data_IF_698237731567
#
_entry.id   IF_698237731567
#
_cell.length_a   1.000
_cell.length_b   1.000
_cell.length_c   1.000
_cell.angle_alpha   90.00
_cell.angle_beta   90.00
_cell.angle_gamma   90.00
#
_symmetry.space_group_name_H-M   'P 1'
#
loop_
_entity.id
_entity.type
_entity.pdbx_description
1 polymer ?
2 non-polymer ?
3 non-polymer ?
4 water ?
#
# COMPACT_ATOMS: atom_id res chain seq x y z
N UNK A 16 -12.65 20.99 2.52
CA UNK A 16 -11.93 19.73 2.31
C UNK A 16 -11.81 19.55 0.82
N UNK A 17 -12.79 20.11 0.13
CA UNK A 17 -12.81 20.16 -1.30
C UNK A 17 -11.81 21.19 -1.78
N UNK A 18 -11.68 22.26 -0.99
CA UNK A 18 -10.80 23.36 -1.32
C UNK A 18 -9.39 22.87 -1.25
N UNK A 19 -9.13 21.99 -0.29
CA UNK A 19 -7.80 21.40 -0.18
C UNK A 19 -7.44 20.72 -1.47
N UNK A 20 -8.37 19.94 -2.01
CA UNK A 20 -8.05 19.13 -3.16
C UNK A 20 -7.73 19.93 -4.42
N UNK A 21 -8.53 20.94 -4.74
CA UNK A 21 -8.27 21.69 -5.96
C UNK A 21 -7.31 22.87 -5.82
N UNK A 22 -6.53 22.89 -4.75
CA UNK A 22 -5.46 23.86 -4.62
C UNK A 22 -4.30 23.42 -5.52
N UNK A 23 -4.34 22.15 -5.88
CA UNK A 23 -3.44 21.60 -6.87
C UNK A 23 -4.30 21.44 -8.11
N UNK A 24 -3.67 21.11 -9.21
CA UNK A 24 -4.44 20.60 -10.32
C UNK A 24 -4.44 19.08 -10.22
N UNK A 25 -4.44 18.58 -8.98
CA UNK A 25 -4.46 17.15 -8.75
C UNK A 25 -5.83 16.58 -9.08
N UNK A 26 -5.78 15.45 -9.77
CA UNK A 26 -6.91 14.63 -10.12
C UNK A 26 -6.85 13.46 -9.18
N UNK A 27 -7.81 13.38 -8.27
CA UNK A 27 -7.56 12.62 -7.06
C UNK A 27 -8.84 12.18 -6.37
N UNK A 28 -8.76 11.06 -5.69
CA UNK A 28 -9.85 10.58 -4.87
C UNK A 28 -9.29 10.11 -3.52
N UNK A 29 -10.09 10.27 -2.48
CA UNK A 29 -9.70 9.81 -1.16
C UNK A 29 -10.86 9.01 -0.62
N UNK A 30 -10.59 7.75 -0.32
CA UNK A 30 -11.62 6.84 0.10
C UNK A 30 -11.43 6.47 1.56
N UNK A 31 -12.52 6.46 2.33
CA UNK A 31 -12.48 5.88 3.67
C UNK A 31 -13.45 4.72 3.85
N UNK A 32 -13.07 3.77 4.73
CA UNK A 32 -13.91 2.64 5.06
C UNK A 32 -13.82 2.32 6.55
N UNK A 33 -14.99 2.13 7.16
CA UNK A 33 -15.12 1.87 8.59
C UNK A 33 -15.73 0.48 8.86
N UNK A 34 -15.91 -0.29 7.80
CA UNK A 34 -16.29 -1.70 7.92
C UNK A 34 -17.74 -1.90 7.53
N UNK A 35 -18.41 -0.78 7.31
CA UNK A 35 -19.76 -0.78 6.82
C UNK A 35 -19.97 0.18 5.69
N UNK A 36 -19.27 1.31 5.72
CA UNK A 36 -19.55 2.32 4.73
C UNK A 36 -18.33 2.92 4.02
N UNK A 37 -18.42 2.98 2.69
CA UNK A 37 -17.41 3.61 1.86
C UNK A 37 -17.74 5.08 1.65
N UNK A 38 -16.78 5.95 1.96
CA UNK A 38 -16.95 7.36 1.66
C UNK A 38 -15.87 7.82 0.70
N UNK A 39 -16.22 8.79 -0.13
CA UNK A 39 -15.32 9.26 -1.17
C UNK A 39 -15.25 10.76 -1.17
N UNK A 40 -14.05 11.26 -1.39
CA UNK A 40 -13.79 12.67 -1.37
C UNK A 40 -12.79 12.94 -2.49
N UNK A 41 -12.73 14.19 -2.95
CA UNK A 41 -11.70 14.58 -3.87
C UNK A 41 -12.22 15.31 -5.10
N UNK A 42 -11.39 15.34 -6.14
CA UNK A 42 -11.67 16.04 -7.38
C UNK A 42 -12.19 15.10 -8.49
N UNK A 43 -11.93 13.80 -8.35
CA UNK A 43 -12.31 12.85 -9.38
C UNK A 43 -12.77 11.53 -8.75
N UNK A 44 -14.06 11.46 -8.44
CA UNK A 44 -14.57 10.38 -7.60
C UNK A 44 -14.63 9.06 -8.34
N UNK A 45 -14.78 9.13 -9.66
CA UNK A 45 -14.82 7.92 -10.47
C UNK A 45 -13.51 7.13 -10.38
N UNK A 46 -12.44 7.76 -9.88
CA UNK A 46 -11.17 7.06 -9.68
C UNK A 46 -11.30 5.89 -8.71
N UNK A 47 -12.26 5.96 -7.80
CA UNK A 47 -12.35 4.94 -6.79
C UNK A 47 -12.81 3.59 -7.35
N UNK A 48 -13.55 3.62 -8.46
CA UNK A 48 -14.00 2.38 -9.12
C UNK A 48 -13.06 2.04 -10.25
N UNK A 49 -12.09 2.89 -10.47
CA UNK A 49 -11.15 2.66 -11.55
C UNK A 49 -9.95 1.85 -11.05
N UNK A 50 -9.50 0.93 -11.90
CA UNK A 50 -8.44 0.00 -11.57
C UNK A 50 -7.08 0.54 -12.01
N UNK A 51 -6.11 0.49 -11.09
CA UNK A 51 -4.76 0.94 -11.40
C UNK A 51 -3.75 -0.10 -10.91
N UNK A 52 -2.53 -0.05 -11.45
CA UNK A 52 -1.48 -0.91 -10.93
C UNK A 52 -1.24 -0.56 -9.46
N UNK A 53 -0.96 -1.57 -8.65
CA UNK A 53 -0.80 -1.29 -7.23
C UNK A 53 0.54 -0.65 -6.92
N UNK A 54 1.51 -0.84 -7.81
CA UNK A 54 2.90 -0.46 -7.55
C UNK A 54 3.37 -0.92 -6.17
N UNK A 55 3.96 0.00 -5.41
CA UNK A 55 4.57 -0.36 -4.15
C UNK A 55 3.58 -0.81 -3.10
N UNK A 56 2.29 -0.52 -3.30
CA UNK A 56 1.28 -0.97 -2.34
C UNK A 56 1.11 -2.48 -2.40
N UNK A 57 1.60 -3.09 -3.47
CA UNK A 57 1.53 -4.54 -3.56
C UNK A 57 2.43 -5.23 -2.52
N UNK A 58 3.39 -4.49 -1.96
CA UNK A 58 4.28 -5.05 -0.96
C UNK A 58 3.51 -5.60 0.22
N UNK A 59 2.33 -5.03 0.52
CA UNK A 59 1.49 -5.53 1.62
C UNK A 59 1.07 -6.96 1.36
N UNK A 60 0.56 -7.19 0.15
CA UNK A 60 0.16 -8.53 -0.26
C UNK A 60 1.34 -9.48 -0.44
N UNK A 61 2.47 -8.98 -0.93
CA UNK A 61 3.68 -9.78 -1.13
C UNK A 61 4.22 -10.29 0.21
N UNK A 62 4.28 -9.40 1.18
CA UNK A 62 4.69 -9.76 2.53
C UNK A 62 3.78 -10.85 3.13
N UNK A 63 2.46 -10.66 3.00
CA UNK A 63 1.48 -11.59 3.55
C UNK A 63 1.63 -12.97 2.92
N UNK A 64 1.71 -13.01 1.59
CA UNK A 64 1.88 -14.24 0.87
C UNK A 64 3.19 -14.96 1.24
N UNK A 65 4.26 -14.18 1.35
CA UNK A 65 5.56 -14.72 1.71
C UNK A 65 5.67 -15.32 3.11
N UNK A 66 5.07 -14.66 4.09
CA UNK A 66 5.10 -15.15 5.45
C UNK A 66 4.19 -16.37 5.59
N UNK A 67 3.03 -16.29 4.96
CA UNK A 67 2.01 -17.34 5.07
C UNK A 67 2.52 -18.63 4.47
N UNK A 68 3.30 -18.51 3.40
CA UNK A 68 3.80 -19.69 2.69
C UNK A 68 5.24 -20.02 3.04
N UNK A 69 5.71 -19.45 4.15
CA UNK A 69 6.98 -19.82 4.78
C UNK A 69 8.22 -19.54 3.92
N UNK A 70 8.13 -18.47 3.12
CA UNK A 70 9.20 -18.10 2.21
C UNK A 70 10.09 -17.03 2.80
N UNK A 71 9.65 -16.44 3.90
CA UNK A 71 10.48 -15.49 4.60
C UNK A 71 9.93 -15.27 6.00
N UNK A 72 10.72 -14.57 6.81
CA UNK A 72 10.31 -14.21 8.15
C UNK A 72 10.41 -12.71 8.29
N UNK A 73 9.87 -12.19 9.40
CA UNK A 73 9.90 -10.76 9.61
C UNK A 73 11.18 -10.31 10.30
N UNK A 74 12.12 -11.23 10.49
CA UNK A 74 13.37 -10.87 11.14
C UNK A 74 14.56 -11.11 10.23
N UNK A 75 14.32 -11.74 9.08
CA UNK A 75 15.36 -12.05 8.11
C UNK A 75 15.87 -10.75 7.51
N UNK A 76 17.18 -10.67 7.36
CA UNK A 76 17.80 -9.49 6.78
C UNK A 76 18.17 -9.85 5.35
N UNK A 77 17.52 -9.16 4.42
CA UNK A 77 17.84 -9.27 3.00
C UNK A 77 19.05 -8.39 2.73
N UNK A 78 20.18 -9.01 2.43
CA UNK A 78 21.44 -8.27 2.26
C UNK A 78 21.64 -7.68 0.87
N UNK A 79 22.31 -6.53 0.83
CA UNK A 79 22.65 -5.90 -0.42
C UNK A 79 23.79 -6.69 -1.06
N UNK A 80 23.71 -6.87 -2.36
CA UNK A 80 24.66 -7.71 -3.06
C UNK A 80 25.82 -6.89 -3.64
N UNK A 81 25.78 -5.57 -3.41
CA UNK A 81 26.82 -4.68 -3.88
C UNK A 81 26.54 -4.04 -5.22
N UNK A 82 25.48 -4.47 -5.88
CA UNK A 82 25.16 -3.93 -7.18
C UNK A 82 24.20 -2.77 -6.98
N UNK A 83 24.56 -1.59 -7.52
CA UNK A 83 23.78 -0.38 -7.31
C UNK A 83 22.35 -0.49 -7.79
N UNK A 84 21.44 -0.03 -6.94
CA UNK A 84 20.02 -0.12 -7.19
C UNK A 84 19.48 1.20 -7.71
N UNK A 85 18.18 1.25 -8.01
CA UNK A 85 17.61 2.38 -8.74
C UNK A 85 17.79 3.63 -7.93
N UNK A 86 17.58 3.52 -6.62
CA UNK A 86 17.90 4.61 -5.70
C UNK A 86 19.02 4.19 -4.74
N UNK A 87 19.90 5.15 -4.40
CA UNK A 87 21.02 4.88 -3.53
C UNK A 87 20.59 4.51 -2.10
N UNK A 88 19.39 4.95 -1.74
CA UNK A 88 18.82 4.64 -0.43
C UNK A 88 18.51 3.14 -0.29
N UNK A 89 18.48 2.44 -1.41
CA UNK A 89 18.18 1.01 -1.42
C UNK A 89 19.46 0.18 -1.40
N UNK A 90 20.61 0.86 -1.39
CA UNK A 90 21.90 0.17 -1.39
C UNK A 90 22.33 -0.16 0.05
N UNK A 91 21.48 -0.94 0.70
CA UNK A 91 21.77 -1.45 2.02
C UNK A 91 20.93 -2.66 2.35
N UNK A 92 21.15 -3.14 3.56
CA UNK A 92 20.47 -4.31 4.06
C UNK A 92 19.12 -3.90 4.63
N UNK A 93 18.11 -4.75 4.39
CA UNK A 93 16.75 -4.52 4.88
C UNK A 93 16.09 -5.79 5.41
N UNK A 94 15.34 -5.64 6.48
CA UNK A 94 14.30 -6.59 6.81
C UNK A 94 13.09 -6.26 5.94
N UNK A 95 12.08 -7.13 5.94
CA UNK A 95 10.89 -6.89 5.17
C UNK A 95 10.17 -5.59 5.61
N UNK A 96 10.18 -5.32 6.91
CA UNK A 96 9.51 -4.13 7.41
C UNK A 96 10.27 -2.84 7.08
N UNK A 97 11.59 -2.92 7.11
CA UNK A 97 12.41 -1.79 6.71
C UNK A 97 12.25 -1.54 5.22
N UNK A 98 12.21 -2.64 4.47
CA UNK A 98 12.02 -2.55 3.02
C UNK A 98 10.61 -2.05 2.68
N UNK A 99 9.65 -2.38 3.52
CA UNK A 99 8.30 -1.85 3.36
C UNK A 99 8.29 -0.31 3.42
N UNK A 100 8.91 0.26 4.46
CA UNK A 100 8.90 1.71 4.61
C UNK A 100 9.81 2.48 3.63
N UNK A 101 10.89 1.82 3.20
CA UNK A 101 11.77 2.38 2.17
C UNK A 101 11.30 2.02 0.76
N UNK A 102 10.25 1.19 0.66
CA UNK A 102 9.72 0.73 -0.63
C UNK A 102 10.78 0.07 -1.48
N UNK A 103 11.57 -0.81 -0.87
CA UNK A 103 12.76 -1.36 -1.51
C UNK A 103 12.36 -2.49 -2.45
N UNK A 104 12.06 -2.12 -3.69
CA UNK A 104 11.67 -3.07 -4.75
C UNK A 104 12.50 -4.35 -4.87
N UNK A 105 13.84 -4.22 -4.94
CA UNK A 105 14.62 -5.45 -5.15
C UNK A 105 14.51 -6.47 -4.03
N UNK A 106 14.14 -6.04 -2.83
CA UNK A 106 13.95 -6.98 -1.73
C UNK A 106 12.65 -7.75 -1.92
N UNK A 107 11.63 -7.05 -2.38
CA UNK A 107 10.34 -7.66 -2.59
C UNK A 107 10.30 -8.42 -3.92
N UNK A 108 11.22 -8.09 -4.82
CA UNK A 108 11.38 -8.90 -6.00
C UNK A 108 12.04 -10.24 -5.67
N UNK A 109 13.01 -10.21 -4.76
CA UNK A 109 13.61 -11.44 -4.24
C UNK A 109 12.53 -12.32 -3.57
N UNK A 110 11.63 -11.70 -2.82
CA UNK A 110 10.59 -12.42 -2.14
C UNK A 110 9.63 -13.07 -3.14
N UNK A 111 9.25 -12.29 -4.14
CA UNK A 111 8.36 -12.74 -5.19
C UNK A 111 8.94 -13.95 -5.94
N UNK A 112 10.26 -13.95 -6.12
CA UNK A 112 10.95 -15.06 -6.76
C UNK A 112 10.99 -16.30 -5.87
N UNK A 113 11.15 -16.10 -4.56
CA UNK A 113 11.02 -17.22 -3.64
C UNK A 113 9.62 -17.83 -3.72
N UNK A 114 8.62 -16.98 -3.91
CA UNK A 114 7.23 -17.42 -3.94
C UNK A 114 6.98 -18.21 -5.23
N UNK A 115 7.38 -17.60 -6.34
CA UNK A 115 7.26 -18.26 -7.61
C UNK A 115 5.94 -17.90 -8.23
N UNK A 116 5.89 -17.91 -9.56
CA UNK A 116 4.72 -17.53 -10.36
C UNK A 116 3.42 -18.30 -10.06
N UNK A 117 3.47 -19.62 -9.88
CA UNK A 117 2.21 -20.35 -9.74
C UNK A 117 1.61 -20.17 -8.34
N UNK A 118 2.45 -20.18 -7.32
CA UNK A 118 1.97 -19.91 -5.99
C UNK A 118 1.51 -18.45 -5.84
N UNK A 119 2.25 -17.51 -6.43
CA UNK A 119 1.84 -16.10 -6.37
C UNK A 119 0.49 -15.94 -7.03
N UNK A 120 0.35 -16.50 -8.22
CA UNK A 120 -0.91 -16.44 -8.94
C UNK A 120 -2.06 -17.14 -8.18
N UNK A 121 -1.77 -18.30 -7.60
CA UNK A 121 -2.81 -19.05 -6.91
C UNK A 121 -3.25 -18.31 -5.66
N UNK A 122 -2.28 -17.71 -4.96
CA UNK A 122 -2.54 -16.94 -3.76
C UNK A 122 -3.30 -15.63 -3.99
N UNK A 123 -2.95 -14.88 -5.03
CA UNK A 123 -3.67 -13.64 -5.31
C UNK A 123 -5.11 -13.92 -5.72
N UNK A 124 -5.32 -15.05 -6.39
CA UNK A 124 -6.66 -15.45 -6.73
C UNK A 124 -7.43 -15.89 -5.50
N UNK A 125 -6.78 -16.68 -4.64
CA UNK A 125 -7.37 -17.17 -3.42
C UNK A 125 -7.91 -16.05 -2.53
N UNK A 126 -7.16 -14.94 -2.48
CA UNK A 126 -7.50 -13.83 -1.59
C UNK A 126 -8.27 -12.73 -2.29
N UNK A 127 -8.42 -12.89 -3.61
CA UNK A 127 -9.24 -12.00 -4.40
C UNK A 127 -8.68 -10.59 -4.56
N UNK A 128 -7.36 -10.52 -4.74
CA UNK A 128 -6.65 -9.25 -4.83
C UNK A 128 -6.76 -8.67 -6.23
N UNK A 129 -7.47 -7.53 -6.32
CA UNK A 129 -7.66 -6.84 -7.58
C UNK A 129 -8.27 -7.73 -8.64
N UNK A 130 -7.65 -7.72 -9.81
CA UNK A 130 -8.10 -8.52 -10.94
C UNK A 130 -7.45 -9.90 -10.95
N UNK A 131 -6.59 -10.14 -9.96
CA UNK A 131 -5.97 -11.44 -9.73
C UNK A 131 -5.12 -11.94 -10.89
N UNK A 132 -4.63 -11.04 -11.73
CA UNK A 132 -3.79 -11.44 -12.87
C UNK A 132 -2.33 -11.07 -12.64
N UNK A 133 -1.43 -12.01 -12.92
CA UNK A 133 0.00 -11.73 -12.81
C UNK A 133 0.76 -11.94 -14.11
N UNK A 134 0.19 -12.73 -15.01
CA UNK A 134 0.90 -13.08 -16.24
C UNK A 134 2.06 -14.02 -15.99
N UNK A 135 3.19 -13.72 -16.62
CA UNK A 135 4.30 -14.64 -16.69
C UNK A 135 5.49 -14.22 -15.82
N UNK A 136 5.55 -12.93 -15.49
CA UNK A 136 6.73 -12.42 -14.80
C UNK A 136 6.49 -12.07 -13.33
N UNK A 137 6.98 -12.95 -12.48
CA UNK A 137 6.71 -12.93 -11.06
C UNK A 137 7.32 -11.71 -10.33
N UNK A 138 8.25 -11.02 -10.97
CA UNK A 138 8.85 -9.86 -10.30
C UNK A 138 8.55 -8.50 -10.95
N UNK A 139 7.59 -8.47 -11.87
CA UNK A 139 7.23 -7.26 -12.59
C UNK A 139 5.73 -6.93 -12.59
N UNK A 140 4.89 -7.89 -12.23
CA UNK A 140 3.47 -7.77 -12.54
C UNK A 140 2.72 -6.61 -11.82
N UNK A 141 3.27 -6.15 -10.70
CA UNK A 141 2.61 -5.12 -9.92
C UNK A 141 3.11 -3.72 -10.30
N UNK A 142 4.10 -3.69 -11.19
CA UNK A 142 4.82 -2.48 -11.55
C UNK A 142 4.43 -2.01 -12.94
N UNK A 143 4.06 -2.94 -13.81
CA UNK A 143 3.75 -2.59 -15.19
C UNK A 143 2.47 -3.25 -15.69
N UNK A 144 1.75 -3.93 -14.81
CA UNK A 144 0.61 -4.69 -15.28
C UNK A 144 1.05 -6.13 -15.37
N UNK A 145 0.09 -7.04 -15.51
CA UNK A 145 -1.34 -6.82 -15.73
C UNK A 145 -2.16 -6.72 -14.43
N UNK A 146 -1.54 -6.87 -13.27
CA UNK A 146 -2.28 -6.71 -12.03
C UNK A 146 -2.77 -5.27 -11.84
N UNK A 147 -4.06 -5.14 -11.60
CA UNK A 147 -4.68 -3.84 -11.32
C UNK A 147 -5.62 -3.99 -10.12
N UNK A 148 -5.87 -2.88 -9.46
CA UNK A 148 -6.71 -2.88 -8.27
C UNK A 148 -7.39 -1.52 -8.16
N UNK A 149 -8.61 -1.49 -7.64
CA UNK A 149 -9.29 -0.21 -7.45
C UNK A 149 -9.03 0.29 -6.04
N UNK A 150 -9.14 1.60 -5.85
CA UNK A 150 -8.94 2.16 -4.51
C UNK A 150 -9.94 1.61 -3.50
N UNK A 151 -11.15 1.31 -3.93
CA UNK A 151 -12.12 0.66 -3.04
C UNK A 151 -11.62 -0.72 -2.61
N UNK A 152 -11.14 -1.52 -3.55
CA UNK A 152 -10.52 -2.79 -3.21
C UNK A 152 -9.33 -2.60 -2.28
N UNK A 153 -8.53 -1.56 -2.55
CA UNK A 153 -7.39 -1.28 -1.68
C UNK A 153 -7.83 -0.92 -0.25
N UNK A 154 -8.81 -0.02 -0.10
CA UNK A 154 -9.28 0.33 1.27
C UNK A 154 -9.81 -0.88 2.02
N UNK A 155 -10.49 -1.78 1.31
CA UNK A 155 -11.09 -2.93 1.97
C UNK A 155 -10.06 -3.99 2.34
N UNK A 156 -9.04 -4.12 1.52
CA UNK A 156 -7.96 -5.06 1.78
C UNK A 156 -7.19 -4.68 3.05
N UNK A 157 -6.79 -3.41 3.16
CA UNK A 157 -6.10 -2.94 4.36
C UNK A 157 -7.00 -2.84 5.60
N UNK A 158 -8.30 -2.57 5.40
CA UNK A 158 -9.25 -2.63 6.51
C UNK A 158 -9.31 -4.04 7.07
N UNK A 159 -9.44 -5.03 6.19
CA UNK A 159 -9.46 -6.42 6.61
C UNK A 159 -8.16 -6.81 7.32
N UNK A 160 -7.02 -6.38 6.78
CA UNK A 160 -5.74 -6.57 7.44
C UNK A 160 -5.78 -6.05 8.89
N UNK A 161 -6.30 -4.84 9.04
CA UNK A 161 -6.38 -4.18 10.34
C UNK A 161 -7.21 -5.00 11.34
N UNK A 162 -8.20 -5.70 10.83
CA UNK A 162 -9.13 -6.45 11.66
C UNK A 162 -8.74 -7.92 11.81
N UNK A 163 -7.72 -8.35 11.06
CA UNK A 163 -7.29 -9.73 11.09
C UNK A 163 -8.20 -10.61 10.27
N UNK A 164 -8.95 -9.98 9.37
CA UNK A 164 -10.02 -10.62 8.61
C UNK A 164 -9.61 -11.10 7.22
N UNK A 165 -8.36 -10.88 6.84
CA UNK A 165 -7.87 -11.42 5.59
C UNK A 165 -7.66 -12.94 5.75
N UNK A 166 -7.65 -13.69 4.63
CA UNK A 166 -7.42 -15.13 4.62
C UNK A 166 -5.95 -15.52 4.78
N UNK A 167 -5.37 -15.10 5.89
CA UNK A 167 -4.01 -15.40 6.24
C UNK A 167 -4.02 -15.69 7.72
N UNK A 168 -2.98 -16.35 8.21
CA UNK A 168 -2.89 -16.66 9.63
C UNK A 168 -2.93 -15.36 10.40
N UNK A 169 -3.40 -15.42 11.65
CA UNK A 169 -3.56 -14.16 12.38
C UNK A 169 -2.20 -13.50 12.68
N UNK A 170 -1.20 -14.32 12.95
CA UNK A 170 0.13 -13.83 13.28
C UNK A 170 0.84 -13.23 12.07
N UNK A 171 0.51 -13.73 10.89
CA UNK A 171 1.03 -13.20 9.64
C UNK A 171 0.49 -11.79 9.42
N UNK A 172 -0.82 -11.61 9.57
CA UNK A 172 -1.46 -10.32 9.44
C UNK A 172 -0.91 -9.32 10.46
N UNK A 173 -0.63 -9.81 11.65
CA UNK A 173 -0.09 -8.96 12.71
C UNK A 173 1.32 -8.50 12.34
N UNK A 174 2.14 -9.41 11.84
CA UNK A 174 3.47 -9.03 11.41
C UNK A 174 3.46 -7.96 10.33
N UNK A 175 2.60 -8.12 9.33
CA UNK A 175 2.51 -7.15 8.23
C UNK A 175 1.90 -5.82 8.69
N UNK A 176 1.03 -5.88 9.68
CA UNK A 176 0.54 -4.64 10.28
C UNK A 176 1.67 -3.85 10.91
N UNK A 177 2.54 -4.54 11.63
CA UNK A 177 3.63 -3.85 12.28
C UNK A 177 4.67 -3.29 11.27
N UNK A 178 4.75 -3.90 10.09
CA UNK A 178 5.58 -3.40 9.01
C UNK A 178 5.10 -2.06 8.45
N UNK A 179 3.82 -1.77 8.67
CA UNK A 179 3.19 -0.58 8.15
C UNK A 179 3.04 0.52 9.20
N UNK A 180 3.52 0.27 10.41
CA UNK A 180 3.36 1.23 11.52
C UNK A 180 4.27 2.45 11.32
N UNK A 181 3.66 3.60 11.11
CA UNK A 181 4.46 4.78 10.74
C UNK A 181 4.35 5.97 11.70
N UNK A 182 3.28 6.03 12.48
CA UNK A 182 3.19 7.11 13.46
C UNK A 182 2.30 6.81 14.66
N UNK A 183 2.76 7.23 15.83
CA UNK A 183 1.97 7.21 17.03
C UNK A 183 1.73 8.64 17.45
N UNK A 184 0.48 8.96 17.73
CA UNK A 184 0.09 10.30 18.03
C UNK A 184 -0.86 10.17 19.21
N UNK A 185 -0.30 10.18 20.41
CA UNK A 185 -1.08 9.91 21.59
C UNK A 185 -1.41 8.43 21.65
N UNK A 186 -2.70 8.10 21.78
CA UNK A 186 -3.10 6.71 21.76
C UNK A 186 -3.68 6.36 20.40
N UNK A 187 -3.47 7.23 19.43
CA UNK A 187 -3.85 6.96 18.05
C UNK A 187 -2.65 6.45 17.28
N UNK A 188 -2.88 5.51 16.37
CA UNK A 188 -1.78 4.92 15.62
C UNK A 188 -2.08 4.87 14.13
N UNK A 189 -1.10 5.29 13.34
CA UNK A 189 -1.22 5.32 11.89
C UNK A 189 -0.42 4.20 11.22
N UNK A 190 -1.09 3.49 10.31
CA UNK A 190 -0.43 2.44 9.52
C UNK A 190 -0.63 2.80 8.06
N UNK A 191 0.45 2.83 7.30
CA UNK A 191 0.34 3.27 5.92
C UNK A 191 1.42 2.74 4.99
N UNK A 192 1.06 2.74 3.71
CA UNK A 192 1.96 2.38 2.63
C UNK A 192 1.74 3.31 1.43
N UNK A 193 2.84 3.86 0.94
CA UNK A 193 2.77 4.72 -0.23
C UNK A 193 3.16 3.99 -1.51
N UNK A 194 2.77 4.58 -2.64
CA UNK A 194 3.10 4.01 -3.92
C UNK A 194 3.12 5.06 -5.01
N UNK A 195 4.06 4.88 -5.93
CA UNK A 195 4.17 5.74 -7.09
C UNK A 195 4.59 4.85 -8.24
N UNK A 196 3.63 4.54 -9.11
CA UNK A 196 3.88 3.79 -10.32
C UNK A 196 4.30 4.72 -11.45
N UNK A 197 5.56 4.59 -11.85
CA UNK A 197 6.14 5.46 -12.88
C UNK A 197 6.25 4.79 -14.25
N UNK A 198 6.17 3.46 -14.29
CA UNK A 198 6.33 2.70 -15.54
C UNK A 198 5.00 2.46 -16.29
N UNK A 199 3.98 3.24 -15.95
CA UNK A 199 2.72 3.23 -16.68
C UNK A 199 2.30 4.65 -17.06
N UNK A 200 1.33 4.75 -17.97
CA UNK A 200 0.77 6.04 -18.35
C UNK A 200 -0.76 6.01 -18.24
N UNK A 201 -1.31 6.89 -17.39
CA UNK A 201 -0.55 7.88 -16.64
C UNK A 201 0.02 7.34 -15.32
N UNK A 202 0.94 8.10 -14.71
CA UNK A 202 1.59 7.68 -13.47
C UNK A 202 0.56 7.66 -12.34
N UNK A 203 0.70 6.72 -11.41
CA UNK A 203 -0.31 6.60 -10.37
C UNK A 203 0.32 6.79 -9.00
N UNK A 204 -0.36 7.58 -8.17
CA UNK A 204 0.06 7.80 -6.80
C UNK A 204 -0.90 7.18 -5.82
N UNK A 205 -0.33 6.46 -4.86
CA UNK A 205 -1.10 5.85 -3.78
C UNK A 205 -0.60 6.27 -2.40
N UNK A 206 -1.54 6.38 -1.45
CA UNK A 206 -1.23 6.38 -0.04
C UNK A 206 -2.41 5.67 0.66
N UNK A 207 -2.14 4.47 1.17
CA UNK A 207 -3.19 3.57 1.64
C UNK A 207 -2.85 3.12 3.06
N UNK A 208 -3.85 2.98 3.92
CA UNK A 208 -3.56 2.50 5.25
C UNK A 208 -4.75 2.58 6.16
N UNK A 209 -4.47 2.64 7.45
CA UNK A 209 -5.52 2.82 8.42
C UNK A 209 -5.05 3.52 9.66
N UNK A 210 -6.01 4.14 10.35
CA UNK A 210 -5.78 4.72 11.66
C UNK A 210 -6.53 3.94 12.72
N UNK A 211 -5.79 3.48 13.73
CA UNK A 211 -6.36 2.88 14.92
C UNK A 211 -6.50 3.96 15.98
N UNK A 212 -7.70 4.49 16.12
CA UNK A 212 -7.96 5.63 16.99
C UNK A 212 -7.96 5.23 18.45
N UNK A 213 -7.81 6.24 19.31
CA UNK A 213 -7.75 6.04 20.74
C UNK A 213 -9.06 5.49 21.29
N UNK A 214 -10.16 5.73 20.59
CA UNK A 214 -11.45 5.25 21.05
C UNK A 214 -11.74 3.78 20.67
N UNK A 215 -10.82 3.15 19.94
CA UNK A 215 -11.00 1.77 19.53
C UNK A 215 -11.47 1.58 18.10
N UNK A 216 -11.89 2.64 17.44
CA UNK A 216 -12.36 2.55 16.08
C UNK A 216 -11.18 2.58 15.11
N UNK A 217 -11.26 1.75 14.06
CA UNK A 217 -10.30 1.80 12.96
C UNK A 217 -10.98 2.46 11.81
N UNK A 218 -10.27 3.33 11.11
CA UNK A 218 -10.78 3.83 9.86
C UNK A 218 -9.71 3.58 8.81
N UNK A 219 -10.08 2.90 7.74
CA UNK A 219 -9.16 2.68 6.65
C UNK A 219 -9.29 3.78 5.60
N UNK A 220 -8.21 4.03 4.89
CA UNK A 220 -8.18 5.06 3.88
C UNK A 220 -7.34 4.67 2.66
N UNK A 221 -7.65 5.31 1.53
CA UNK A 221 -6.84 5.25 0.32
C UNK A 221 -6.88 6.52 -0.48
N UNK A 222 -5.70 7.11 -0.67
CA UNK A 222 -5.51 8.19 -1.62
C UNK A 222 -5.09 7.56 -2.94
N UNK A 223 -5.73 7.97 -4.02
CA UNK A 223 -5.32 7.57 -5.35
C UNK A 223 -5.38 8.79 -6.27
N UNK A 224 -4.26 9.07 -6.93
CA UNK A 224 -4.14 10.28 -7.75
C UNK A 224 -3.20 10.13 -8.95
N UNK A 225 -3.41 10.98 -9.94
CA UNK A 225 -2.52 11.06 -11.09
C UNK A 225 -1.24 11.79 -10.66
N UNK A 226 -0.08 11.27 -11.08
CA UNK A 226 1.18 11.90 -10.76
C UNK A 226 1.91 12.18 -12.05
N UNK A 227 2.97 12.97 -11.95
CA UNK A 227 3.88 13.15 -13.08
C UNK A 227 5.25 13.50 -12.54
N UNK A 228 6.22 13.50 -13.42
CA UNK A 228 7.61 13.56 -13.00
C UNK A 228 7.96 14.73 -12.04
N UNK A 229 7.32 15.88 -12.17
CA UNK A 229 7.71 16.98 -11.31
C UNK A 229 7.46 16.78 -9.82
N UNK A 230 6.51 15.90 -9.52
CA UNK A 230 5.80 15.93 -8.25
C UNK A 230 6.69 15.60 -7.06
N UNK A 231 6.45 16.33 -5.99
CA UNK A 231 7.22 16.08 -4.79
C UNK A 231 6.69 14.83 -4.12
N UNK A 232 7.62 14.07 -3.56
CA UNK A 232 7.34 12.75 -3.06
C UNK A 232 6.48 12.76 -1.80
N UNK A 233 6.61 13.83 -1.02
CA UNK A 233 5.88 13.96 0.23
C UNK A 233 4.41 14.39 0.09
N UNK A 234 3.98 14.73 -1.12
CA UNK A 234 2.68 15.33 -1.33
C UNK A 234 1.51 14.37 -1.04
N UNK A 235 1.67 13.10 -1.39
CA UNK A 235 0.66 12.07 -1.12
C UNK A 235 0.35 11.96 0.38
N UNK A 236 1.39 11.79 1.19
CA UNK A 236 1.22 11.69 2.63
C UNK A 236 0.66 12.98 3.26
N UNK A 237 1.23 14.13 2.90
CA UNK A 237 0.74 15.43 3.34
C UNK A 237 -0.74 15.62 3.13
N UNK A 238 -1.17 15.25 1.93
CA UNK A 238 -2.55 15.37 1.51
C UNK A 238 -3.46 14.51 2.35
N UNK A 239 -3.04 13.27 2.46
CA UNK A 239 -3.75 12.26 3.21
C UNK A 239 -3.90 12.67 4.67
N UNK A 240 -2.82 13.14 5.28
CA UNK A 240 -2.88 13.50 6.68
C UNK A 240 -3.71 14.77 6.89
N UNK A 241 -3.63 15.65 5.90
CA UNK A 241 -4.45 16.84 5.81
C UNK A 241 -5.94 16.46 5.85
N UNK A 242 -6.33 15.57 4.94
CA UNK A 242 -7.71 15.13 4.84
C UNK A 242 -8.16 14.42 6.11
N UNK A 243 -7.29 13.59 6.67
CA UNK A 243 -7.63 12.83 7.87
C UNK A 243 -7.83 13.76 9.05
N UNK A 244 -7.07 14.84 9.09
CA UNK A 244 -7.26 15.86 10.12
C UNK A 244 -8.62 16.54 9.94
N UNK A 245 -8.91 16.93 8.70
CA UNK A 245 -10.18 17.58 8.40
C UNK A 245 -11.40 16.70 8.67
N UNK A 246 -11.23 15.39 8.57
CA UNK A 246 -12.33 14.48 8.74
C UNK A 246 -12.52 14.14 10.20
N UNK A 247 -11.46 14.32 10.97
CA UNK A 247 -11.54 14.03 12.39
C UNK A 247 -10.96 12.68 12.76
N UNK A 248 -10.33 12.01 11.79
CA UNK A 248 -9.80 10.69 12.02
C UNK A 248 -8.47 10.73 12.76
N UNK A 249 -7.58 11.60 12.30
CA UNK A 249 -6.24 11.67 12.84
C UNK A 249 -5.88 13.13 12.90
N UNK A 250 -6.17 13.74 14.05
CA UNK A 250 -5.81 15.13 14.29
C UNK A 250 -4.30 15.37 14.39
N UNK A 251 -3.84 16.48 13.82
CA UNK A 251 -2.46 16.89 13.98
C UNK A 251 -2.22 17.12 15.45
N UNK A 252 -1.10 16.60 15.91
CA UNK A 252 -0.74 16.66 17.31
C UNK A 252 -0.51 18.10 17.82
X LIG B 1 8.31 9.97 6.35
X LIG B 1 8.10 8.88 5.43
X LIG B 1 7.39 11.04 6.03
X LIG B 1 9.72 10.39 6.29
X LIG B 1 8.04 9.46 7.68
X LIG C 1 6.42 2.07 -5.25
X LIG C 1 9.01 5.66 -4.15
X LIG C 1 7.74 2.70 -5.75
X LIG C 1 8.33 3.55 -4.62
X LIG C 1 7.81 5.42 -3.57
X LIG C 1 5.34 2.41 -5.70
X LIG C 1 8.63 1.55 -6.23
X LIG C 1 9.82 2.03 -6.85
X LIG C 1 7.83 0.77 -7.27
X LIG C 1 7.22 4.32 -4.05
X LIG C 1 7.16 6.17 -2.65
X LIG C 1 6.06 5.78 -2.22
X LIG C 1 7.62 7.27 -2.25
X LIG C 1 10.10 7.05 -3.88
X LIG C 1 11.75 6.38 -3.94
X LIG C 1 12.66 7.61 -3.73
X LIG C 1 13.58 7.19 -2.60
X LIG C 1 9.30 4.65 -5.09
X LIG C 1 12.62 6.44 -1.77
X LIG C 1 8.97 5.15 -6.50
X LIG C 1 12.15 5.48 -2.77
X LIG C 1 13.84 8.36 -1.65
X LIG C 1 15.10 8.81 -1.52
X LIG C 1 12.90 8.82 -1.02
X LIG C 1 16.23 8.24 -2.27
X LIG C 1 15.28 9.91 -0.56
#
# INVERSE_FOLDING_TARGET
>A
MNHKVHHHHHHIEGRVQALFNEISADAVFVTYDGQNIKKYGTHLDRAKTAYIPASTFKIANALIGLENHKATSTEIFKWDGKPRFFKAWDKDFTLGEAMQASTVPVYQELARRIGPSLMQSELQRIGYGNMQIGTEVDQFWLKGPLTITPIQEVKFVYDLAQGQLPFKPEVQQQVKEMLYVERRGENRLYAKSGWGMAVDPQVGWYVGFVEKADGQVVAFALNMQMKAGDDIALRKQLSLDVLDKLGVFHYL
>B hetero
1 SO4 S O1 O2 O3 O4
>C hetero
1 MER C1 C2 C3 C4 C5 O6 C7 O8 C9 N10 C11 O12 O13 S14 C15 C16 C17 C18 N19 C20 C21 C22 N23 O24 C25 C26
#
